data_IF_944551348332
#
_entry.id   IF_944551348332
#
_cell.length_a   1.000
_cell.length_b   1.000
_cell.length_c   1.000
_cell.angle_alpha   90.00
_cell.angle_beta   90.00
_cell.angle_gamma   90.00
#
_symmetry.space_group_name_H-M   'P 1'
#
loop_
_entity.id
_entity.type
_entity.pdbx_description
1 polymer ?
#
# COMPACT_ATOMS: atom_id res chain seq x y z
N UNK A 1 43.07 27.40 -43.68
CA UNK A 1 41.83 27.36 -42.84
C UNK A 1 41.25 26.23 -41.65
N UNK A 2 41.44 27.14 -40.50
CA UNK A 2 41.41 26.53 -39.30
C UNK A 2 39.82 26.51 -39.22
N UNK A 3 39.70 25.09 -38.43
CA UNK A 3 38.26 25.19 -37.56
C UNK A 3 38.05 26.19 -36.60
N UNK A 4 38.97 26.93 -36.19
CA UNK A 4 38.46 27.94 -35.41
C UNK A 4 38.04 28.96 -35.78
N UNK A 5 37.64 29.32 -37.18
CA UNK A 5 36.71 30.63 -37.63
C UNK A 5 35.57 29.95 -38.19
N UNK A 6 35.24 29.31 -38.05
CA UNK A 6 33.38 28.67 -38.46
C UNK A 6 32.73 28.62 -36.89
N UNK A 7 33.51 28.53 -35.95
CA UNK A 7 32.43 28.54 -34.41
C UNK A 7 32.78 29.82 -33.79
N UNK A 8 33.55 30.97 -34.83
CA UNK A 8 33.00 32.44 -33.94
C UNK A 8 31.89 33.32 -34.78
N UNK A 9 30.88 32.30 -35.98
CA UNK A 9 30.14 33.27 -36.77
C UNK A 9 28.88 32.63 -35.76
N UNK A 10 28.73 31.62 -35.29
CA UNK A 10 27.58 30.66 -34.96
C UNK A 10 26.95 31.27 -33.23
N UNK A 11 28.02 32.08 -32.83
CA UNK A 11 28.18 32.53 -31.79
C UNK A 11 27.98 34.14 -31.28
N UNK A 12 27.95 34.90 -32.43
CA UNK A 12 27.33 36.15 -32.36
C UNK A 12 28.09 37.24 -31.32
N UNK A 13 29.43 37.22 -31.56
CA UNK A 13 30.41 38.65 -31.06
C UNK A 13 30.81 39.08 -32.56
N UNK A 14 30.35 40.71 -32.81
CA UNK A 14 30.70 41.76 -33.33
C UNK A 14 30.96 42.66 -32.58
N UNK A 15 32.28 43.48 -32.07
CA UNK A 15 32.22 44.63 -31.66
C UNK A 15 31.65 45.85 -31.75
N UNK A 16 31.57 47.33 -31.08
CA UNK A 16 30.83 48.14 -31.07
C UNK A 16 31.54 49.26 -32.23
N UNK A 17 31.41 50.58 -33.03
CA UNK A 17 31.73 51.08 -33.82
C UNK A 17 31.13 52.01 -34.53
N UNK A 18 30.50 53.33 -33.98
CA UNK A 18 30.77 54.65 -34.54
C UNK A 18 30.73 54.39 -35.99
N UNK A 19 29.85 56.31 -36.52
CA UNK A 19 29.03 57.28 -35.98
C UNK A 19 29.18 57.82 -37.00
N UNK A 20 27.84 58.92 -37.86
CA UNK A 20 27.84 59.57 -38.28
C UNK A 20 26.49 60.21 -38.72
N UNK A 21 25.54 61.11 -38.22
CA UNK A 21 25.84 62.76 -38.83
C UNK A 21 24.41 62.60 -39.97
N UNK A 22 23.61 63.38 -40.17
CA UNK A 22 22.75 64.96 -39.66
C UNK A 22 21.62 64.80 -40.72
N UNK A 23 20.12 65.04 -39.81
CA UNK A 23 19.62 66.31 -39.31
C UNK A 23 18.66 66.18 -40.49
N UNK A 24 16.96 67.31 -40.14
CA UNK A 24 15.50 67.04 -38.98
C UNK A 24 15.04 67.21 -39.49
N UNK A 25 13.31 67.18 -39.24
CA UNK A 25 12.32 67.56 -39.01
C UNK A 25 11.23 66.58 -38.03
N UNK A 26 11.07 67.09 -37.07
CA UNK A 26 9.67 68.35 -36.82
C UNK A 26 8.64 67.53 -36.35
N UNK A 27 8.02 67.14 -35.26
CA UNK A 27 6.84 67.54 -34.44
C UNK A 27 6.08 65.92 -34.36
N UNK A 28 6.49 65.48 -33.12
CA UNK A 28 5.22 65.43 -31.83
C UNK A 28 5.51 64.76 -30.80
N UNK A 29 4.95 65.67 -29.96
CA UNK A 29 5.41 64.88 -28.34
C UNK A 29 4.62 63.86 -27.70
N UNK A 30 4.18 62.70 -27.52
CA UNK A 30 3.47 62.37 -27.09
C UNK A 30 3.94 60.95 -26.05
N UNK A 31 3.68 61.59 -24.80
CA UNK A 31 3.90 61.21 -23.24
C UNK A 31 4.50 59.47 -23.08
N UNK A 32 5.31 59.59 -22.51
CA UNK A 32 6.37 58.49 -22.33
C UNK A 32 5.23 57.43 -21.00
N UNK A 33 4.98 56.19 -21.33
CA UNK A 33 4.30 55.10 -20.32
C UNK A 33 5.82 54.40 -20.02
N UNK A 34 5.77 54.09 -18.72
CA UNK A 34 7.21 53.27 -18.58
C UNK A 34 6.57 51.77 -18.95
N UNK A 35 6.82 51.18 -20.09
CA UNK A 35 6.88 49.85 -20.80
C UNK A 35 7.37 48.74 -19.12
N UNK A 36 7.03 48.19 -18.04
CA UNK A 36 6.88 47.20 -17.49
C UNK A 36 8.06 45.92 -17.89
N UNK A 37 9.17 46.04 -18.04
CA UNK A 37 10.11 45.19 -18.34
C UNK A 37 9.70 43.81 -17.30
N UNK A 38 9.05 43.05 -17.92
CA UNK A 38 8.59 41.99 -17.68
C UNK A 38 9.90 40.84 -17.08
N UNK A 39 10.17 40.33 -15.99
CA UNK A 39 11.88 40.34 -14.90
C UNK A 39 12.05 38.89 -16.19
N UNK A 40 12.87 38.89 -16.47
CA UNK A 40 13.77 37.60 -17.13
C UNK A 40 13.55 36.30 -15.96
N UNK A 41 12.92 34.72 -16.62
CA UNK A 41 12.86 33.48 -16.10
C UNK A 41 14.48 33.41 -15.46
N UNK A 42 14.52 33.50 -14.64
CA UNK A 42 16.09 33.01 -13.79
C UNK A 42 16.46 31.55 -14.35
N UNK A 43 18.05 31.21 -13.97
CA UNK A 43 17.82 30.44 -15.28
C UNK A 43 17.90 28.98 -14.69
N UNK A 44 17.75 27.64 -15.59
CA UNK A 44 17.12 26.43 -15.07
C UNK A 44 17.95 25.24 -14.28
N UNK A 45 17.02 25.20 -12.95
CA UNK A 45 17.36 23.91 -12.70
C UNK A 45 16.35 22.81 -12.75
N UNK A 46 16.91 21.49 -12.24
CA UNK A 46 15.43 20.74 -12.60
C UNK A 46 14.33 21.23 -11.74
N UNK A 47 13.33 20.61 -12.06
CA UNK A 47 12.19 21.25 -11.29
C UNK A 47 12.27 20.79 -10.06
N UNK A 48 11.42 21.29 -9.09
CA UNK A 48 11.67 21.14 -7.67
C UNK A 48 10.86 19.50 -7.30
N UNK A 49 10.23 19.06 -8.05
CA UNK A 49 10.10 17.82 -7.88
C UNK A 49 11.22 17.13 -8.52
N UNK A 50 11.60 17.05 -9.35
CA UNK A 50 12.76 16.07 -9.97
C UNK A 50 13.77 16.00 -8.45
N UNK A 51 14.50 17.18 -8.55
CA UNK A 51 15.15 16.93 -7.25
C UNK A 51 14.88 16.46 -5.86
N UNK A 52 13.73 16.82 -5.39
CA UNK A 52 13.18 16.33 -4.65
C UNK A 52 12.89 14.47 -4.57
N UNK A 53 12.78 13.94 -5.73
CA UNK A 53 12.61 12.61 -6.13
C UNK A 53 14.30 12.26 -6.01
N UNK A 54 15.58 12.78 -6.85
CA UNK A 54 16.61 12.29 -6.58
C UNK A 54 16.62 12.41 -5.02
N UNK A 55 16.80 13.34 -3.94
CA UNK A 55 16.68 13.18 -2.82
C UNK A 55 16.16 11.93 -2.01
N UNK A 56 14.90 11.67 -2.06
CA UNK A 56 14.59 10.50 -2.03
C UNK A 56 14.82 8.87 -2.40
N UNK A 57 14.96 9.27 -3.59
CA UNK A 57 15.73 7.71 -3.90
C UNK A 57 17.13 7.42 -3.40
N UNK A 58 18.13 9.31 -2.94
CA UNK A 58 19.35 8.53 -2.70
C UNK A 58 18.82 8.33 -1.24
N UNK A 59 18.11 8.96 -0.33
CA UNK A 59 17.82 8.12 1.14
C UNK A 59 17.36 6.84 1.06
N UNK A 60 16.19 6.34 0.06
CA UNK A 60 16.20 5.20 0.34
C UNK A 60 17.22 4.24 -0.09
N UNK A 61 18.07 4.42 -1.32
CA UNK A 61 19.25 3.73 -1.38
C UNK A 61 20.49 3.53 -0.29
N UNK A 62 20.93 4.86 0.62
CA UNK A 62 21.72 5.27 1.60
C UNK A 62 21.26 4.41 2.84
N UNK A 63 19.90 4.19 2.92
CA UNK A 63 19.20 3.08 4.28
C UNK A 63 19.50 2.07 3.92
N UNK A 64 19.58 1.16 2.55
CA UNK A 64 19.64 0.08 1.99
C UNK A 64 21.19 -0.40 1.57
N UNK A 65 21.80 0.31 1.89
CA UNK A 65 23.27 -0.15 1.60
C UNK A 65 23.65 -1.16 2.40
N UNK A 66 23.19 -1.25 3.41
CA UNK A 66 23.22 -2.34 4.82
C UNK A 66 23.25 -3.94 3.95
N UNK A 67 22.33 -3.93 2.56
CA UNK A 67 22.33 -5.20 1.88
C UNK A 67 22.60 -5.25 0.86
N UNK A 68 24.04 -4.42 0.27
CA UNK A 68 24.66 -4.21 -0.69
C UNK A 68 25.48 -5.76 -0.65
N UNK A 69 24.79 -6.57 -2.31
CA UNK A 69 25.73 -7.62 -2.05
C UNK A 69 25.03 -8.36 -1.06
N UNK A 70 24.16 -8.87 -0.62
CA UNK A 70 23.60 -9.84 0.49
C UNK A 70 22.21 -10.03 -0.06
N UNK A 71 21.84 -10.20 -1.10
CA UNK A 71 20.64 -10.54 -1.89
C UNK A 71 19.38 -11.62 -0.93
N UNK A 72 20.49 -12.61 -0.06
CA UNK A 72 19.84 -13.74 1.07
C UNK A 72 19.16 -12.86 1.90
N UNK A 73 19.55 -11.99 2.82
CA UNK A 73 19.09 -11.10 3.49
C UNK A 73 18.14 -9.69 2.95
N UNK A 74 18.27 -9.65 2.47
CA UNK A 74 17.10 -8.74 1.18
C UNK A 74 15.79 -8.57 1.50
N UNK A 75 15.46 -7.21 1.67
CA UNK A 75 14.16 -7.02 2.52
C UNK A 75 13.19 -7.44 1.15
N UNK A 76 11.92 -8.37 1.68
CA UNK A 76 10.89 -8.44 0.59
C UNK A 76 9.58 -7.08 0.24
N UNK A 77 10.06 -6.27 1.04
CA UNK A 77 8.97 -4.56 1.49
C UNK A 77 9.64 -3.72 2.04
N UNK A 78 9.59 -2.76 1.37
CA UNK A 78 9.80 -1.04 1.95
C UNK A 78 8.53 -0.33 1.69
N UNK A 79 8.18 0.53 3.07
CA UNK A 79 7.42 1.54 3.01
C UNK A 79 8.00 2.73 3.29
N UNK A 80 7.73 3.78 2.43
CA UNK A 80 8.21 4.96 2.44
C UNK A 80 6.83 5.82 3.05
N UNK A 81 7.28 6.49 4.33
CA UNK A 81 6.27 8.00 5.08
C UNK A 81 7.32 9.00 4.85
N UNK A 82 6.63 9.90 4.65
CA UNK A 82 6.06 11.42 4.71
C UNK A 82 5.98 12.14 5.10
N UNK A 83 6.00 13.12 5.98
CA UNK A 83 5.33 14.21 6.65
C UNK A 83 5.49 15.34 5.70
N UNK A 84 3.99 15.59 5.46
CA UNK A 84 3.65 16.65 4.67
C UNK A 84 2.71 17.44 5.54
N UNK A 85 3.30 18.52 6.26
CA UNK A 85 2.75 19.42 6.80
C UNK A 85 1.56 20.34 6.01
N UNK A 86 1.42 20.04 5.14
CA UNK A 86 1.17 21.41 4.21
C UNK A 86 0.37 20.74 3.06
N UNK A 87 -0.59 20.96 2.45
CA UNK A 87 -1.08 20.44 1.13
C UNK A 87 -0.60 20.52 -0.10
N UNK A 88 0.26 21.77 -0.25
CA UNK A 88 1.43 22.06 -1.06
C UNK A 88 2.51 21.14 -1.03
N UNK A 89 2.87 20.81 -0.06
CA UNK A 89 4.21 19.72 0.12
C UNK A 89 3.27 18.52 -0.61
N UNK A 90 2.14 18.13 0.07
CA UNK A 90 1.56 16.99 0.13
C UNK A 90 1.55 16.94 -1.48
N UNK A 91 1.28 17.81 -2.52
CA UNK A 91 0.50 17.48 -3.74
C UNK A 91 2.32 17.43 -4.42
N UNK A 92 3.14 18.48 -4.29
CA UNK A 92 4.37 18.37 -4.49
C UNK A 92 5.21 16.96 -4.14
N UNK A 93 4.84 16.07 -3.06
CA UNK A 93 5.41 14.48 -3.16
C UNK A 93 4.37 13.53 -3.95
N UNK A 94 3.51 13.89 -4.48
CA UNK A 94 2.83 12.99 -5.18
C UNK A 94 3.25 13.03 -6.35
N UNK A 95 3.54 13.88 -6.51
CA UNK A 95 4.27 14.48 -8.36
C UNK A 95 5.97 13.65 -8.22
N UNK A 96 6.64 14.00 -6.80
CA UNK A 96 7.42 13.80 -6.59
C UNK A 96 7.81 11.45 -6.66
N UNK A 97 6.59 11.16 -6.36
CA UNK A 97 6.14 10.07 -6.12
C UNK A 97 5.60 9.42 -7.46
N UNK A 98 5.39 9.83 -8.59
CA UNK A 98 4.35 9.52 -9.46
C UNK A 98 3.37 9.04 -9.31
N UNK A 99 2.43 9.30 -8.21
CA UNK A 99 1.00 9.29 -8.11
C UNK A 99 0.69 8.77 -8.73
N UNK A 100 0.29 9.13 -9.90
CA UNK A 100 -0.54 9.07 -11.12
C UNK A 100 0.22 8.33 -12.25
N UNK A 101 1.10 7.87 -11.79
CA UNK A 101 1.47 6.45 -12.37
C UNK A 101 2.04 5.33 -12.13
N UNK A 102 1.19 4.51 -11.71
CA UNK A 102 1.31 3.07 -10.66
C UNK A 102 2.60 2.35 -11.12
N UNK A 103 3.12 2.16 -9.91
CA UNK A 103 4.56 1.26 -10.27
C UNK A 103 5.82 1.59 -10.96
N UNK A 104 5.46 3.31 -11.28
CA UNK A 104 6.95 4.16 -12.10
C UNK A 104 7.85 4.03 -11.03
N UNK A 105 7.75 4.10 -9.99
CA UNK A 105 8.21 5.10 -8.66
C UNK A 105 9.32 3.73 -8.14
N UNK A 106 8.99 2.95 -8.17
CA UNK A 106 9.28 1.26 -8.05
C UNK A 106 10.30 1.05 -9.03
N UNK A 107 9.76 1.15 -10.00
CA UNK A 107 10.71 0.55 -11.17
C UNK A 107 11.92 1.48 -11.27
N UNK A 108 11.95 2.89 -11.17
CA UNK A 108 12.76 3.29 -11.39
C UNK A 108 13.87 3.39 -9.91
N UNK A 109 13.39 3.03 -8.70
CA UNK A 109 14.05 2.88 -7.70
C UNK A 109 14.60 1.37 -7.53
N UNK A 110 14.23 0.31 -8.31
CA UNK A 110 14.52 -1.01 -8.31
C UNK A 110 16.06 -0.80 -9.41
N UNK A 111 15.65 -0.03 -10.35
CA UNK A 111 17.10 0.49 -11.38
C UNK A 111 18.32 0.62 -10.32
N UNK A 112 17.83 2.04 -9.78
CA UNK A 112 18.94 2.37 -9.00
C UNK A 112 19.78 1.76 -8.05
N UNK A 113 18.41 0.42 -7.11
CA UNK A 113 18.82 -0.29 -6.52
C UNK A 113 20.09 -1.20 -6.77
N UNK A 114 19.42 -1.57 -7.99
CA UNK A 114 20.47 -2.60 -9.02
C UNK A 114 22.33 -2.01 -9.38
N UNK A 115 21.85 -0.62 -9.73
CA UNK A 115 23.03 0.21 -10.20
C UNK A 115 23.95 0.40 -8.98
N UNK A 116 23.79 0.46 -7.38
CA UNK A 116 24.31 0.38 -6.36
C UNK A 116 24.51 -1.25 -5.76
N UNK A 117 24.46 -2.11 -6.64
CA UNK A 117 24.29 -3.45 -6.05
C UNK A 117 23.53 -3.86 -5.35
N UNK A 118 22.22 -3.81 -4.90
CA UNK A 118 20.93 -3.87 -3.80
C UNK A 118 19.91 -4.89 -4.87
N UNK A 119 19.72 -6.10 -4.30
CA UNK A 119 19.37 -6.76 -5.53
C UNK A 119 18.24 -7.16 -4.49
N UNK A 120 16.83 -6.52 -4.69
CA UNK A 120 15.59 -7.03 -3.75
C UNK A 120 14.96 -8.51 -4.71
N UNK A 121 14.28 -9.07 -4.00
CA UNK A 121 13.67 -10.62 -4.17
C UNK A 121 12.47 -9.65 -5.25
N UNK A 122 12.32 -10.61 -6.59
CA UNK A 122 11.21 -10.39 -7.95
C UNK A 122 9.97 -9.78 -7.50
N UNK A 123 9.48 -10.11 -6.12
CA UNK A 123 7.90 -10.01 -5.91
C UNK A 123 8.31 -8.91 -4.24
N UNK A 124 8.88 -8.44 -4.54
CA UNK A 124 9.38 -7.01 -3.85
C UNK A 124 8.06 -6.32 -3.90
N UNK A 125 7.50 -5.90 -2.32
CA UNK A 125 6.73 -4.55 -2.81
C UNK A 125 7.19 -3.32 -2.15
N UNK A 126 6.76 -2.18 -2.95
CA UNK A 126 7.03 -1.01 -2.56
C UNK A 126 5.23 0.12 -2.12
N UNK A 127 5.64 0.26 -1.02
CA UNK A 127 4.35 1.27 -0.22
C UNK A 127 4.48 2.71 -0.25
N UNK A 128 3.96 3.44 -0.16
CA UNK A 128 4.28 5.20 0.19
C UNK A 128 3.02 5.43 1.25
N UNK A 129 3.30 6.49 2.27
CA UNK A 129 2.28 7.03 3.12
C UNK A 129 2.20 8.43 3.06
N UNK A 130 1.51 9.54 2.81
CA UNK A 130 1.64 10.83 3.47
C UNK A 130 0.75 10.91 4.41
N UNK A 131 1.67 11.79 4.98
CA UNK A 131 0.85 12.08 6.99
C UNK A 131 0.92 13.57 6.58
N UNK A 132 0.33 14.27 7.27
CA UNK A 132 0.48 15.53 7.84
C UNK A 132 0.72 15.55 9.55
N UNK A 133 0.72 14.57 10.20
CA UNK A 133 0.84 14.38 11.28
C UNK A 133 2.56 13.94 11.80
N UNK A 134 2.96 13.87 12.77
CA UNK A 134 3.79 13.04 13.15
C UNK A 134 4.50 11.98 12.65
N UNK A 135 5.40 11.29 12.07
CA UNK A 135 5.48 10.09 11.62
C UNK A 135 5.96 9.53 12.87
N UNK A 136 5.37 7.92 12.35
CA UNK A 136 5.28 6.93 13.41
C UNK A 136 6.84 6.12 13.49
N UNK A 137 7.12 5.86 14.64
CA UNK A 137 8.75 5.30 14.78
C UNK A 137 9.06 4.29 13.43
N UNK A 138 9.71 4.96 12.71
CA UNK A 138 10.36 3.73 11.42
C UNK A 138 11.29 3.16 11.86
N UNK A 139 12.23 2.17 10.83
CA UNK A 139 13.11 1.61 11.04
C UNK A 139 14.31 2.35 10.90
N UNK A 140 14.45 3.59 9.82
CA UNK A 140 15.33 4.45 9.72
C UNK A 140 14.31 6.17 9.40
N UNK A 141 14.78 7.22 10.31
CA UNK A 141 14.23 8.43 10.24
C UNK A 141 15.28 9.68 9.81
N UNK A 142 15.32 10.38 8.90
CA UNK A 142 15.78 11.55 8.33
C UNK A 142 14.72 12.82 7.96
N UNK A 143 14.62 14.12 8.94
CA UNK A 143 14.15 14.69 8.78
C UNK A 143 12.67 14.57 8.38
N UNK A 144 11.97 14.63 7.27
CA UNK A 144 10.35 14.63 6.99
C UNK A 144 10.19 13.08 6.37
N UNK A 145 11.15 12.35 6.78
CA UNK A 145 11.25 10.89 6.12
C UNK A 145 11.23 9.91 7.13
N UNK A 146 10.45 8.86 6.76
CA UNK A 146 10.68 7.53 7.44
C UNK A 146 10.55 6.27 6.39
N UNK A 147 11.79 5.16 6.40
CA UNK A 147 11.60 3.88 6.29
C UNK A 147 11.69 3.42 7.29
N UNK A 148 10.16 2.24 6.74
CA UNK A 148 10.18 0.81 7.17
C UNK A 148 10.81 -0.26 6.48
N UNK A 149 11.35 -1.38 6.99
CA UNK A 149 12.07 -2.34 5.75
C UNK A 149 11.03 -3.82 6.40
N UNK A 150 10.88 -4.16 5.25
CA UNK A 150 10.14 -5.68 5.68
C UNK A 150 11.02 -6.46 5.04
N UNK A 151 11.77 -7.16 6.57
CA UNK A 151 12.58 -8.14 5.97
C UNK A 151 11.97 -9.83 5.84
N UNK A 152 12.49 -10.98 5.57
CA UNK A 152 12.45 -12.56 5.37
C UNK A 152 12.31 -12.74 6.78
N UNK A 153 13.12 -12.45 7.61
CA UNK A 153 13.48 -13.02 8.89
C UNK A 153 12.97 -12.28 10.22
N UNK A 154 12.85 -11.00 9.95
CA UNK A 154 12.00 -10.35 10.68
C UNK A 154 10.55 -9.39 9.73
N UNK A 155 9.80 -10.43 9.73
CA UNK A 155 8.40 -9.79 10.02
C UNK A 155 8.41 -8.96 10.98
N UNK A 156 8.32 -7.93 10.99
CA UNK A 156 7.87 -6.77 12.14
C UNK A 156 6.35 -7.23 12.57
N UNK A 157 5.90 -8.73 12.13
CA UNK A 157 4.66 -8.89 12.33
C UNK A 157 4.69 -9.00 14.14
N UNK A 158 4.26 -7.72 14.60
CA UNK A 158 3.65 -7.96 15.92
C UNK A 158 2.66 -9.39 16.04
N UNK A 159 3.09 -10.20 16.70
CA UNK A 159 1.85 -11.28 16.91
C UNK A 159 0.84 -11.06 17.04
N UNK A 160 -0.34 -10.64 15.99
CA UNK A 160 -1.58 -10.43 15.89
C UNK A 160 -2.56 -11.42 16.74
N UNK A 161 -2.71 -11.60 18.12
CA UNK A 161 -3.89 -12.44 18.93
C UNK A 161 -4.99 -12.06 18.06
N UNK A 162 -6.17 -12.03 17.73
CA UNK A 162 -7.32 -12.41 17.62
C UNK A 162 -8.35 -13.05 17.88
N UNK A 163 -9.13 -12.42 18.43
CA UNK A 163 -10.64 -13.65 18.65
C UNK A 163 -11.60 -12.92 18.05
N UNK A 164 -12.05 -14.72 17.67
CA UNK A 164 -13.72 -14.81 16.93
C UNK A 164 -14.57 -15.09 17.89
N UNK A 165 -15.71 -14.32 18.17
CA UNK A 165 -16.87 -14.43 19.21
C UNK A 165 -18.06 -14.73 18.40
N UNK A 166 -19.18 -15.87 18.11
CA UNK A 166 -20.57 -15.35 17.67
C UNK A 166 -21.31 -14.62 18.09
N UNK A 167 -21.88 -13.94 17.25
CA UNK A 167 -23.25 -13.21 17.83
C UNK A 167 -24.13 -13.36 17.67
N UNK A 168 -24.37 -14.25 16.28
CA UNK A 168 -25.78 -15.04 16.25
C UNK A 168 -25.29 -16.37 15.61
N UNK A 169 -25.67 -17.13 15.97
CA UNK A 169 -25.84 -18.27 15.95
C UNK A 169 -25.33 -19.13 16.88
N UNK A 170 -24.47 -20.90 17.04
CA UNK A 170 -23.91 -21.50 18.13
C UNK A 170 -22.49 -22.10 17.56
N UNK A 171 -21.60 -21.27 17.79
CA UNK A 171 -20.10 -22.19 18.04
C UNK A 171 -20.07 -23.38 19.43
N UNK A 172 -19.12 -23.91 18.76
CA UNK A 172 -18.06 -25.26 19.84
C UNK A 172 -18.06 -24.02 21.37
N UNK A 173 -16.84 -23.57 20.89
CA UNK A 173 -16.69 -22.48 21.99
C UNK A 173 -17.10 -21.21 21.88
N UNK A 174 -17.45 -20.80 23.02
CA UNK A 174 -17.99 -19.31 23.08
C UNK A 174 -16.98 -18.23 22.61
N UNK A 175 -15.28 -18.45 22.63
CA UNK A 175 -14.71 -17.65 21.89
C UNK A 175 -13.09 -18.53 21.23
N UNK A 176 -13.09 -17.81 20.37
CA UNK A 176 -11.72 -18.35 19.48
C UNK A 176 -10.31 -17.71 19.36
N UNK A 177 -9.20 -18.00 20.10
CA UNK A 177 -8.25 -17.24 19.64
C UNK A 177 -7.68 -17.56 18.50
N UNK A 178 -7.15 -16.77 17.82
CA UNK A 178 -6.32 -16.57 16.62
C UNK A 178 -4.76 -16.78 16.71
N UNK A 179 -3.80 -17.50 17.16
CA UNK A 179 -2.46 -16.96 17.13
C UNK A 179 -1.60 -17.51 16.02
N UNK A 180 -1.28 -16.13 15.17
CA UNK A 180 -0.38 -16.70 13.89
C UNK A 180 1.03 -16.72 13.61
N UNK A 181 1.30 -16.81 15.62
CA UNK A 181 2.51 -17.95 15.85
C UNK A 181 2.28 -19.06 15.63
N UNK A 182 1.16 -20.06 16.21
CA UNK A 182 0.93 -21.19 15.91
C UNK A 182 0.52 -22.01 14.76
N UNK A 183 -0.39 -21.04 14.01
CA UNK A 183 -1.48 -20.86 12.41
C UNK A 183 -1.66 -20.46 12.10
N UNK A 184 -1.33 -20.22 10.87
CA UNK A 184 -1.40 -19.13 9.81
C UNK A 184 -2.89 -18.86 9.22
N UNK A 185 -3.64 -20.19 9.80
CA UNK A 185 -5.18 -20.54 8.44
C UNK A 185 -5.72 -21.25 9.63
N UNK A 186 -7.37 -20.60 9.69
CA UNK A 186 -8.24 -21.06 10.69
C UNK A 186 -9.80 -21.24 9.82
N UNK A 187 -9.97 -22.71 9.56
CA UNK A 187 -11.08 -22.87 8.73
C UNK A 187 -12.02 -22.63 9.44
N UNK A 188 -12.94 -22.04 8.89
CA UNK A 188 -14.39 -21.63 9.46
C UNK A 188 -15.01 -23.14 8.89
N UNK A 189 -16.42 -23.36 9.18
CA UNK A 189 -16.97 -24.67 8.68
C UNK A 189 -18.25 -24.84 9.70
N UNK A 190 -19.25 -25.38 9.21
CA UNK A 190 -20.59 -26.35 10.18
C UNK A 190 -19.69 -27.60 10.25
N UNK A 191 -19.91 -28.50 11.78
CA UNK A 191 -19.28 -29.42 11.80
C UNK A 191 -17.64 -29.44 11.71
N UNK A 192 -16.91 -30.30 12.64
CA UNK A 192 -15.88 -30.29 12.45
C UNK A 192 -14.70 -31.04 11.59
N UNK A 193 -15.59 -31.70 10.83
CA UNK A 193 -14.44 -32.33 9.74
C UNK A 193 -15.38 -32.15 8.85
N UNK A 194 -14.87 -32.30 7.56
CA UNK A 194 -15.48 -32.53 6.00
C UNK A 194 -14.52 -33.19 5.07
N UNK A 195 -15.33 -33.56 4.08
CA UNK A 195 -14.59 -33.90 2.97
C UNK A 195 -14.87 -32.63 1.80
N UNK A 196 -13.50 -32.21 1.44
CA UNK A 196 -13.35 -31.57 0.19
C UNK A 196 -13.53 -32.08 -0.93
N UNK A 197 -13.71 -31.45 -1.82
CA UNK A 197 -14.19 -31.68 -3.48
C UNK A 197 -13.14 -33.01 -3.81
N UNK A 198 -11.59 -32.83 -3.73
CA UNK A 198 -10.79 -33.92 -4.14
C UNK A 198 -10.97 -35.02 -2.95
N UNK A 199 -11.48 -35.09 -2.07
CA UNK A 199 -11.89 -36.35 -1.25
C UNK A 199 -11.15 -36.20 -0.38
N UNK A 200 -10.16 -35.17 0.16
CA UNK A 200 -9.40 -34.90 1.43
C UNK A 200 -10.32 -34.63 2.31
N UNK A 201 -10.21 -34.70 3.99
CA UNK A 201 -10.33 -34.43 4.99
C UNK A 201 -9.95 -33.54 5.33
N UNK A 202 -10.69 -32.39 5.68
CA UNK A 202 -10.65 -30.85 6.30
C UNK A 202 -11.13 -30.53 7.73
N UNK A 203 -10.66 -30.42 8.54
CA UNK A 203 -11.09 -29.74 9.91
C UNK A 203 -10.96 -28.59 9.94
N UNK A 204 -12.38 -28.35 11.02
CA UNK A 204 -12.69 -26.72 11.01
C UNK A 204 -12.10 -26.45 12.19
N UNK A 205 -11.05 -25.38 12.09
CA UNK A 205 -10.60 -24.53 14.13
C UNK A 205 -12.19 -23.70 14.21
N UNK A 206 -12.70 -22.88 13.64
CA UNK A 206 -13.99 -22.72 14.12
C UNK A 206 -15.32 -23.28 13.33
N UNK A 207 -15.55 -23.66 14.80
CA UNK A 207 -16.73 -25.25 14.64
C UNK A 207 -18.22 -24.23 14.79
N UNK A 208 -18.89 -24.13 13.48
CA UNK A 208 -20.39 -23.79 13.95
C UNK A 208 -21.08 -25.10 14.16
N UNK A 209 -21.94 -25.35 15.15
CA UNK A 209 -22.68 -26.67 15.69
C UNK A 209 -23.78 -27.35 14.69
N UNK A 210 -23.52 -28.23 13.99
CA UNK A 210 -24.37 -29.08 13.58
C UNK A 210 -25.75 -29.08 14.80
N UNK A 211 -27.10 -29.60 14.13
CA UNK A 211 -28.48 -29.70 14.77
C UNK A 211 -28.19 -30.98 15.64
N UNK A 212 -27.13 -31.99 15.54
CA UNK A 212 -26.74 -32.98 15.59
C UNK A 212 -25.67 -33.35 16.78
N UNK A 213 -24.97 -32.20 16.91
CA UNK A 213 -24.09 -32.10 17.57
C UNK A 213 -24.29 -32.05 19.22
N UNK A 214 -23.48 -32.30 20.23
CA UNK A 214 -23.54 -32.24 21.38
C UNK A 214 -23.44 -30.95 21.73
N UNK A 215 -24.14 -30.36 22.81
CA UNK A 215 -24.81 -28.98 23.23
C UNK A 215 -25.25 -27.78 22.20
N UNK A 216 -25.99 -28.45 20.50
CA UNK A 216 -26.47 -27.89 20.15
C UNK A 216 -27.71 -26.95 21.06
N UNK A 217 -27.85 -26.19 20.71
CA UNK A 217 -29.63 -25.17 21.47
C UNK A 217 -30.26 -24.93 19.61
N UNK A 218 -31.70 -25.70 19.75
CA UNK A 218 -32.15 -25.12 18.55
C UNK A 218 -32.49 -23.55 18.31
N UNK A 219 -32.83 -22.43 19.58
CA UNK A 219 -32.93 -21.62 19.23
C UNK A 219 -31.46 -20.65 19.04
N UNK A 220 -30.03 -20.57 19.49
CA UNK A 220 -29.28 -20.13 19.65
C UNK A 220 -28.58 -20.66 17.67
N UNK A 221 -28.91 -22.01 17.65
CA UNK A 221 -28.03 -22.45 16.63
C UNK A 221 -29.30 -22.30 15.04
N UNK A 222 -30.58 -21.50 15.37
CA UNK A 222 -31.54 -22.28 14.25
C UNK A 222 -30.88 -21.35 12.74
N UNK A 223 -30.14 -20.19 12.70
CA UNK A 223 -29.34 -20.24 11.33
C UNK A 223 -28.21 -21.20 11.03
N UNK A 224 -27.88 -21.64 12.04
CA UNK A 224 -25.94 -22.74 11.57
C UNK A 224 -26.32 -23.57 10.24
N UNK A 225 -27.40 -23.73 9.66
CA UNK A 225 -27.82 -24.96 8.89
C UNK A 225 -27.06 -24.20 7.55
N UNK A 226 -27.62 -22.45 7.25
CA UNK A 226 -27.10 -21.52 6.54
C UNK A 226 -24.96 -22.12 6.42
N UNK A 227 -24.95 -22.45 7.65
CA UNK A 227 -23.49 -22.67 7.11
C UNK A 227 -22.77 -23.42 6.59
N UNK A 228 -21.95 -23.81 5.50
CA UNK A 228 -21.76 -24.65 4.90
C UNK A 228 -20.67 -25.42 5.62
N UNK A 229 -20.06 -27.17 5.51
CA UNK A 229 -19.35 -27.82 6.13
C UNK A 229 -17.69 -27.02 5.79
N UNK A 230 -17.39 -26.32 4.61
CA UNK A 230 -15.76 -25.73 4.30
C UNK A 230 -16.51 -24.22 3.72
N UNK A 231 -16.52 -23.38 4.64
CA UNK A 231 -17.52 -22.12 4.38
C UNK A 231 -16.58 -21.14 4.19
N UNK A 232 -15.30 -20.73 5.23
CA UNK A 232 -14.31 -19.68 4.92
C UNK A 232 -13.08 -19.89 5.40
N UNK A 233 -12.02 -19.01 5.35
CA UNK A 233 -10.73 -19.34 6.03
C UNK A 233 -10.51 -18.17 6.71
N UNK A 234 -9.87 -17.85 7.61
CA UNK A 234 -9.27 -16.48 8.24
C UNK A 234 -8.10 -16.96 8.24
N UNK A 235 -7.17 -15.92 7.34
CA UNK A 235 -5.46 -16.22 6.97
C UNK A 235 -4.80 -14.80 7.35
N UNK A 236 -3.91 -15.44 8.57
CA UNK A 236 -2.82 -14.54 8.50
C UNK A 236 -1.90 -14.06 7.62
N UNK A 237 -1.87 -12.81 7.24
CA UNK A 237 -0.86 -12.48 6.12
C UNK A 237 0.63 -11.80 6.74
N UNK A 238 1.29 -12.52 6.93
CA UNK A 238 2.41 -11.96 7.30
C UNK A 238 3.35 -10.71 6.52
N UNK A 239 3.06 -10.75 5.37
CA UNK A 239 3.56 -9.42 4.68
C UNK A 239 2.89 -8.03 5.00
N UNK A 240 1.41 -8.33 5.24
CA UNK A 240 0.54 -6.91 5.46
C UNK A 240 0.04 -6.50 7.01
N UNK A 241 0.95 -7.96 8.30
CA UNK A 241 1.13 -8.36 9.51
C UNK A 241 -1.03 -7.71 9.89
N UNK A 242 -1.82 -8.63 9.14
CA UNK A 242 -3.19 -8.22 9.34
C UNK A 242 -3.56 -10.02 9.40
N UNK A 243 -5.18 -9.92 9.62
CA UNK A 243 -5.71 -11.45 8.96
C UNK A 243 -6.70 -10.66 7.86
N UNK A 244 -6.66 -11.89 6.90
CA UNK A 244 -7.66 -11.32 6.20
C UNK A 244 -8.99 -12.89 5.70
N UNK A 245 -10.20 -12.47 5.58
CA UNK A 245 -10.93 -13.44 5.86
C UNK A 245 -11.26 -13.76 3.68
N UNK A 246 -10.93 -15.23 4.05
CA UNK A 246 -11.10 -16.33 2.15
C UNK A 246 -12.09 -16.52 2.28
N UNK A 247 -12.67 -16.57 1.64
CA UNK A 247 -14.25 -17.63 0.98
C UNK A 247 -13.90 -18.68 0.27
N UNK A 248 -14.14 -19.50 0.91
CA UNK A 248 -14.30 -21.07 0.30
C UNK A 248 -14.96 -21.49 -0.19
N UNK A 249 -15.28 -22.35 -1.20
CA UNK A 249 -16.20 -22.59 -2.53
C UNK A 249 -17.84 -22.75 -1.86
N UNK A 250 -17.74 -23.24 -0.21
CA UNK A 250 -19.10 -23.40 0.08
C UNK A 250 -19.51 -21.92 0.54
N UNK A 251 -18.57 -21.20 0.99
CA UNK A 251 -19.16 -19.50 1.31
C UNK A 251 -19.36 -18.75 0.40
N UNK A 252 -19.40 -19.35 -1.13
CA UNK A 252 -19.65 -18.50 -2.30
C UNK A 252 -21.22 -18.75 -2.97
N UNK A 253 -21.38 -17.68 -3.62
CA UNK A 253 -22.97 -17.59 -3.97
C UNK A 253 -23.38 -18.78 -5.02
N UNK A 254 -22.00 -19.37 -5.86
CA UNK A 254 -22.26 -20.32 -6.55
C UNK A 254 -22.48 -21.64 -6.19
N UNK A 255 -22.52 -21.37 -4.17
CA UNK A 255 -23.28 -22.52 -3.34
C UNK A 255 -24.74 -22.49 -2.75
N UNK A 256 -25.04 -21.42 -3.29
CA UNK A 256 -26.29 -20.73 -2.82
C UNK A 256 -25.77 -20.29 -1.28
N UNK A 257 -25.11 -19.40 -1.00
CA UNK A 257 -24.81 -19.32 0.33
C UNK A 257 -23.91 -17.78 -0.27
N UNK A 258 -23.83 -17.07 1.51
CA UNK A 258 -23.58 -15.91 0.86
C UNK A 258 -22.30 -15.24 2.03
N UNK A 259 -21.40 -14.37 2.05
CA UNK A 259 -20.43 -14.25 3.09
C UNK A 259 -20.14 -12.87 3.11
N UNK A 260 -20.03 -12.01 4.22
CA UNK A 260 -20.29 -10.57 3.98
C UNK A 260 -19.48 -9.64 5.45
N UNK A 261 -18.53 -9.20 5.17
CA UNK A 261 -17.78 -8.23 6.47
C UNK A 261 -19.34 -6.72 6.43
N UNK A 262 -18.94 -6.95 7.33
CA UNK A 262 -20.02 -5.81 8.10
C UNK A 262 -18.74 -4.46 8.87
N UNK A 263 -18.30 -3.77 8.37
CA UNK A 263 -17.24 -2.68 9.14
C UNK A 263 -17.89 -2.15 9.88
N UNK A 264 -17.07 -1.21 11.64
CA UNK A 264 -17.65 -1.20 12.33
C UNK A 264 -17.97 0.68 11.88
N UNK A 265 -18.14 1.47 10.61
CA UNK A 265 -18.26 2.47 10.02
C UNK A 265 -19.77 2.03 9.40
N UNK A 266 -20.21 0.67 9.11
CA UNK A 266 -21.26 0.36 8.92
C UNK A 266 -21.38 0.04 7.53
N UNK A 267 -20.36 0.41 6.84
CA UNK A 267 -19.49 -0.42 5.42
C UNK A 267 -19.89 -1.26 5.37
N UNK A 268 -20.44 -2.20 3.98
CA UNK A 268 -20.65 -3.65 3.79
C UNK A 268 -19.73 -4.23 2.61
N UNK A 269 -18.83 -5.21 2.82
CA UNK A 269 -18.20 -5.68 1.82
C UNK A 269 -18.37 -6.95 1.56
N UNK A 270 -18.89 -7.61 0.05
CA UNK A 270 -19.34 -8.58 -0.15
C UNK A 270 -18.06 -9.90 -0.60
N UNK A 271 -18.10 -10.65 0.02
CA UNK A 271 -16.69 -11.58 -0.10
C UNK A 271 -17.18 -12.56 -1.12
N UNK A 272 -17.62 -12.54 -2.32
CA UNK A 272 -17.99 -13.46 -3.44
C UNK A 272 -17.00 -13.62 -4.29
N UNK A 273 -15.68 -13.56 -4.36
CA UNK A 273 -14.88 -13.41 -5.44
C UNK A 273 -13.62 -14.92 -4.59
N UNK A 274 -13.73 -16.18 -5.36
CA UNK A 274 -13.01 -17.18 -4.83
C UNK A 274 -11.45 -16.86 -4.70
N UNK A 275 -10.66 -17.30 -4.10
CA UNK A 275 -9.34 -16.94 -3.55
C UNK A 275 -8.91 -15.47 -3.25
N UNK A 276 -9.77 -14.58 -3.17
CA UNK A 276 -9.65 -13.31 -2.68
C UNK A 276 -9.64 -13.18 -1.29
N UNK A 277 -8.79 -12.11 -0.35
CA UNK A 277 -8.33 -12.20 0.69
C UNK A 277 -9.03 -10.67 0.60
N UNK A 278 -9.99 -10.64 1.81
CA UNK A 278 -10.56 -9.56 2.18
C UNK A 278 -10.13 -8.73 3.75
N UNK A 279 -9.25 -8.32 3.93
CA UNK A 279 -8.80 -7.57 5.09
C UNK A 279 -9.30 -7.20 6.18
N UNK A 280 -9.40 -8.10 7.21
CA UNK A 280 -9.86 -7.96 8.31
C UNK A 280 -9.75 -6.97 9.37
N UNK A 281 -10.69 -5.49 10.09
CA UNK A 281 -10.19 -4.77 11.50
C UNK A 281 -10.81 -5.17 12.13
N UNK A 282 -10.36 -4.57 13.39
CA UNK A 282 -11.04 -4.29 14.79
C UNK A 282 -12.38 -4.32 14.73
N UNK A 283 -13.58 -5.28 15.38
CA UNK A 283 -15.22 -5.06 15.64
C UNK A 283 -15.74 -5.46 14.35
N UNK A 284 -15.07 -6.17 13.00
CA UNK A 284 -15.94 -6.62 11.95
C UNK A 284 -16.69 -7.52 12.24
N UNK A 285 -17.70 -7.64 11.90
CA UNK A 285 -18.76 -8.33 11.46
C UNK A 285 -18.98 -9.43 10.42
N UNK A 286 -18.81 -10.93 10.51
CA UNK A 286 -18.62 -11.43 9.53
C UNK A 286 -19.72 -12.17 9.61
N UNK A 287 -20.40 -12.40 8.36
CA UNK A 287 -21.90 -12.57 7.91
C UNK A 287 -21.54 -14.05 7.33
N UNK A 288 -21.85 -15.54 7.69
CA UNK A 288 -21.55 -16.67 7.12
C UNK A 288 -23.20 -16.73 6.72
N UNK A 289 -23.63 -17.38 5.33
CA UNK A 289 -24.57 -18.24 5.42
C UNK A 289 -25.53 -17.11 5.29
N UNK A 290 -26.02 -15.92 5.64
CA UNK A 290 -27.23 -15.03 6.40
C UNK A 290 -27.75 -14.86 7.30
N UNK A 291 -27.39 -16.02 8.10
CA UNK A 291 -27.80 -16.35 9.30
C UNK A 291 -27.03 -16.39 10.68
N UNK A 292 -25.76 -16.65 10.39
CA UNK A 292 -24.49 -16.70 11.56
C UNK A 292 -23.53 -15.48 11.13
N UNK A 293 -23.27 -15.16 12.50
CA UNK A 293 -22.44 -13.62 12.72
C UNK A 293 -21.25 -13.99 13.11
N UNK A 294 -20.23 -13.63 12.99
CA UNK A 294 -19.00 -13.56 14.09
C UNK A 294 -18.31 -12.41 14.23
N UNK A 295 -18.01 -11.77 15.23
CA UNK A 295 -17.21 -10.70 15.74
C UNK A 295 -15.63 -11.32 15.24
N UNK A 296 -14.66 -10.52 14.81
CA UNK A 296 -13.62 -10.24 14.81
C UNK A 296 -12.91 -9.07 15.97
N UNK A 297 -12.07 -9.33 16.37
CA UNK A 297 -11.27 -8.17 17.33
C UNK A 297 -9.66 -8.53 17.76
N UNK A 298 -9.03 -7.72 17.22
CA UNK A 298 -7.52 -8.21 17.63
C UNK A 298 -7.17 -8.07 19.37
N UNK A 299 -6.29 -8.47 19.96
CA UNK A 299 -6.11 -8.56 21.09
C UNK A 299 -4.64 -7.85 21.38
#
# INVERSE_FOLDING_TARGET
MSFLEKVKELFGFTPAGQSATVKPSSEEIKRTEPVSVAPKPAPSGPPPAARRREQLLRFVINKLRAYQNEPETAPIGLKLLVSCPTPEEEELYRVVLWANQPGKFQQELNRQLADNYIVLPKNWRFEYALSADELPSGTYREGNLALIIRDKTKPDAVPLLARIVALVGQTEHAEYTLNSTEKTAFYIGRGHTTQTTSGRVRTNDIVILNDDDAGFDPNKGAGNGAVSRAHATIRYDAANNQYSLLVDPGGLPASGNKTKIMHPDNSVERADIAGMGYPLRDGDQIELGGEVVLLFSYL
#
